data_IF_701205327312
#
_entry.id   IF_701205327312
#
_cell.length_a   1.000
_cell.length_b   1.000
_cell.length_c   1.000
_cell.angle_alpha   90.00
_cell.angle_beta   90.00
_cell.angle_gamma   90.00
#
_symmetry.space_group_name_H-M   'P 1'
#
loop_
_entity.id
_entity.type
_entity.pdbx_description
1 polymer ?
#
# COMPACT_ATOMS: atom_id res chain seq x y z
N UNK A 1 51.87 24.99 12.33
CA UNK A 1 51.95 23.77 12.04
C UNK A 1 51.19 22.87 11.46
N UNK A 2 50.87 22.58 10.34
CA UNK A 2 49.83 21.61 9.68
C UNK A 2 49.88 20.56 10.01
N UNK A 3 49.02 19.59 10.40
CA UNK A 3 48.98 18.63 10.65
C UNK A 3 48.62 17.74 9.10
N UNK A 4 49.20 16.93 8.39
CA UNK A 4 49.29 16.16 7.78
C UNK A 4 47.88 15.21 7.56
N UNK A 5 47.16 15.51 6.80
CA UNK A 5 46.03 14.50 5.83
C UNK A 5 46.73 13.25 5.46
N UNK A 6 46.17 11.85 5.99
CA UNK A 6 46.17 10.64 5.90
C UNK A 6 44.78 10.14 4.97
N UNK A 7 44.91 9.92 3.58
CA UNK A 7 44.28 9.04 2.44
C UNK A 7 44.01 7.74 2.97
N UNK A 8 43.29 7.39 3.26
CA UNK A 8 43.01 5.85 2.99
C UNK A 8 41.79 5.46 1.67
N UNK A 9 42.59 4.80 0.18
CA UNK A 9 41.97 4.42 -0.48
C UNK A 9 41.47 2.79 0.08
N UNK A 10 40.15 2.95 -0.23
CA UNK A 10 39.48 1.38 0.02
C UNK A 10 39.09 1.19 -1.16
N UNK A 11 39.86 0.04 -1.87
CA UNK A 11 39.66 -1.07 -2.82
C UNK A 11 38.40 -1.02 -3.14
N UNK A 12 37.97 -1.11 -4.62
CA UNK A 12 36.85 -1.29 -5.31
C UNK A 12 37.05 -2.66 -5.55
N UNK A 13 35.87 -3.77 -4.83
CA UNK A 13 35.89 -5.50 -5.51
C UNK A 13 34.91 -5.41 -5.90
N UNK A 14 35.26 -6.01 -6.97
CA UNK A 14 33.96 -6.44 -8.49
C UNK A 14 33.95 -7.52 -8.70
N UNK A 15 32.78 -7.92 -7.83
CA UNK A 15 32.32 -9.55 -8.11
C UNK A 15 31.15 -9.38 -9.21
N UNK A 16 31.58 -10.59 -10.09
CA UNK A 16 31.46 -11.10 -11.43
C UNK A 16 30.02 -11.37 -11.60
N UNK A 17 29.20 -11.46 -12.73
CA UNK A 17 28.04 -11.48 -13.45
C UNK A 17 28.07 -13.28 -13.92
N UNK A 18 27.19 -14.29 -13.52
CA UNK A 18 27.18 -15.00 -14.08
C UNK A 18 25.67 -15.39 -14.15
N UNK A 19 25.22 -15.72 -15.69
CA UNK A 19 23.87 -16.08 -16.04
C UNK A 19 23.63 -17.15 -15.97
N UNK A 20 23.04 -17.81 -15.17
CA UNK A 20 22.14 -19.13 -14.60
C UNK A 20 20.58 -19.39 -15.86
N UNK A 21 20.80 -19.59 -17.19
CA UNK A 21 19.93 -20.20 -17.86
C UNK A 21 19.02 -21.78 -17.19
N UNK A 22 18.19 -22.01 -16.84
CA UNK A 22 17.58 -23.13 -16.92
C UNK A 22 16.15 -23.50 -17.59
N UNK A 23 16.33 -23.95 -18.71
CA UNK A 23 14.63 -24.25 -19.24
C UNK A 23 13.67 -24.82 -18.32
N UNK A 24 12.65 -25.05 -18.92
CA UNK A 24 11.73 -26.06 -19.53
C UNK A 24 11.30 -26.96 -18.62
N UNK A 25 9.81 -27.02 -17.90
CA UNK A 25 9.08 -28.34 -17.95
C UNK A 25 7.69 -28.00 -17.55
N UNK A 26 6.84 -27.89 -19.22
CA UNK A 26 5.56 -27.98 -18.80
C UNK A 26 4.97 -29.29 -18.77
N UNK A 27 4.04 -29.28 -17.35
CA UNK A 27 3.12 -30.73 -17.51
C UNK A 27 1.92 -30.29 -17.61
N UNK A 28 1.32 -30.84 -18.43
CA UNK A 28 -0.25 -30.46 -18.59
C UNK A 28 -0.95 -31.77 -17.84
N UNK A 29 -1.57 -31.75 -16.98
CA UNK A 29 -2.49 -32.35 -16.44
C UNK A 29 -3.90 -32.20 -16.54
N UNK A 30 -4.95 -33.08 -17.37
CA UNK A 30 -5.54 -33.14 -17.58
C UNK A 30 -6.54 -33.99 -16.76
N UNK A 31 -8.02 -33.53 -15.65
CA UNK A 31 -8.76 -34.27 -14.96
C UNK A 31 -9.90 -33.75 -15.59
N UNK A 32 -10.58 -34.69 -15.91
CA UNK A 32 -12.30 -35.02 -16.24
C UNK A 32 -12.63 -35.33 -15.11
N UNK A 33 -14.02 -35.12 -14.65
CA UNK A 33 -15.07 -35.72 -13.57
C UNK A 33 -15.23 -35.41 -12.78
N UNK A 34 -16.30 -34.99 -12.26
CA UNK A 34 -17.42 -35.35 -12.35
C UNK A 34 -18.65 -34.69 -12.11
N UNK A 35 -19.94 -35.00 -12.20
CA UNK A 35 -21.20 -33.93 -11.64
C UNK A 35 -21.39 -34.43 -9.81
N UNK A 36 -22.56 -33.06 -9.49
CA UNK A 36 -23.15 -33.79 -8.19
C UNK A 36 -24.05 -32.52 -8.26
N UNK A 37 -24.65 -33.26 -8.31
CA UNK A 37 -26.07 -31.91 -7.93
C UNK A 37 -26.85 -32.18 -6.30
N UNK A 38 -26.61 -30.73 -5.89
CA UNK A 38 -26.87 -31.15 -4.68
C UNK A 38 -27.53 -29.43 -4.11
N UNK A 39 -29.18 -29.69 -4.11
CA UNK A 39 -30.07 -28.70 -3.74
C UNK A 39 -30.03 -28.08 -2.31
N UNK A 40 -29.96 -26.88 -1.94
CA UNK A 40 -30.53 -26.17 -0.62
C UNK A 40 -29.85 -26.11 0.52
N UNK A 41 -30.16 -24.49 0.04
CA UNK A 41 -30.50 -23.49 1.39
C UNK A 41 -29.76 -22.43 1.18
N UNK A 42 -30.86 -21.15 1.55
CA UNK A 42 -30.35 -20.01 1.30
C UNK A 42 -29.99 -19.52 2.64
N UNK A 43 -28.68 -18.81 1.88
CA UNK A 43 -27.95 -17.32 2.53
C UNK A 43 -27.90 -16.62 1.44
N UNK A 44 -28.78 -15.50 2.18
CA UNK A 44 -29.29 -14.40 0.76
C UNK A 44 -27.49 -13.45 0.58
N UNK A 45 -26.77 -14.12 -0.67
CA UNK A 45 -26.05 -13.47 -1.25
C UNK A 45 -26.88 -11.66 -1.56
N UNK A 46 -26.01 -10.82 -0.94
CA UNK A 46 -25.79 -9.36 -1.37
C UNK A 46 -24.73 -9.32 -2.19
N UNK A 47 -25.75 -9.49 -3.94
CA UNK A 47 -25.11 -8.93 -4.81
C UNK A 47 -24.47 -7.25 -4.76
N UNK A 48 -23.78 -7.00 -4.41
CA UNK A 48 -22.98 -5.71 -4.50
C UNK A 48 -22.78 -5.94 -6.44
N UNK A 49 -23.70 -5.15 -6.95
CA UNK A 49 -23.62 -5.19 -8.65
C UNK A 49 -21.97 -5.12 -9.20
N UNK A 50 -21.47 -6.11 -9.39
CA UNK A 50 -20.66 -6.31 -10.22
C UNK A 50 -20.48 -5.28 -11.73
N UNK A 51 -20.28 -3.64 -11.28
CA UNK A 51 -20.34 -2.51 -12.77
C UNK A 51 -19.03 -3.61 -13.13
N UNK A 52 -19.17 -4.14 -14.11
CA UNK A 52 -18.28 -4.06 -15.59
C UNK A 52 -18.49 -3.26 -16.27
N UNK A 53 -17.79 -2.21 -15.82
CA UNK A 53 -17.70 -0.89 -16.91
C UNK A 53 -16.48 -1.41 -17.55
N UNK A 54 -16.86 -1.55 -19.09
CA UNK A 54 -15.86 -2.40 -20.13
C UNK A 54 -14.49 -1.58 -19.72
N UNK A 55 -13.16 -2.71 -19.38
CA UNK A 55 -12.13 -2.59 -19.44
C UNK A 55 -11.71 -1.21 -21.32
N UNK A 56 -11.66 -0.11 -21.18
CA UNK A 56 -10.55 0.75 -21.87
C UNK A 56 -9.81 0.11 -21.43
N UNK A 57 -8.66 0.51 -22.52
CA UNK A 57 -7.05 -0.04 -22.47
C UNK A 57 -6.71 1.19 -21.51
N UNK A 58 -7.14 1.46 -20.19
CA UNK A 58 -6.56 2.00 -19.26
C UNK A 58 -4.54 1.67 -19.21
N UNK A 59 -3.98 3.00 -19.47
CA UNK A 59 -2.79 2.95 -19.35
C UNK A 59 -2.24 2.69 -18.26
N UNK A 60 -0.74 2.24 -18.37
CA UNK A 60 -0.85 1.45 -16.84
C UNK A 60 -0.71 2.74 -15.75
N UNK A 61 -1.92 2.21 -14.75
CA UNK A 61 -1.84 2.77 -13.19
C UNK A 61 -0.73 3.55 -13.02
N UNK A 62 -0.79 5.17 -12.95
CA UNK A 62 0.24 5.74 -12.89
C UNK A 62 0.65 5.44 -11.08
N UNK A 63 -0.18 5.30 -9.94
CA UNK A 63 0.06 4.89 -8.57
C UNK A 63 0.91 4.11 -8.39
N UNK A 64 0.72 2.90 -8.95
CA UNK A 64 1.49 1.20 -9.30
C UNK A 64 2.55 1.74 -9.83
N UNK A 65 2.84 2.51 -11.04
CA UNK A 65 4.15 2.61 -11.35
C UNK A 65 4.90 3.87 -10.25
N UNK A 66 3.84 4.50 -9.91
CA UNK A 66 5.18 4.49 -8.67
C UNK A 66 6.06 4.04 -7.56
N UNK A 67 4.53 3.28 -7.35
CA UNK A 67 5.06 2.03 -6.25
C UNK A 67 6.07 0.75 -6.70
N UNK A 68 6.12 0.90 -7.88
CA UNK A 68 6.53 -0.40 -8.34
C UNK A 68 8.24 -1.04 -7.71
N UNK A 69 8.93 0.28 -7.70
CA UNK A 69 10.15 0.70 -6.83
C UNK A 69 10.23 0.26 -5.14
N UNK A 70 9.11 0.20 -4.89
CA UNK A 70 8.95 -0.07 -3.33
C UNK A 70 9.07 -1.51 -2.85
N UNK A 71 10.34 -1.60 -2.16
CA UNK A 71 10.42 -3.28 -2.22
C UNK A 71 9.90 -3.63 -0.72
N UNK A 72 9.49 -4.71 0.12
CA UNK A 72 9.39 -5.11 0.99
C UNK A 72 10.52 -4.96 1.86
N UNK A 73 10.44 -5.00 3.23
CA UNK A 73 11.53 -4.73 4.80
C UNK A 73 11.65 -6.84 4.04
N UNK A 74 12.60 -7.23 4.08
CA UNK A 74 13.27 -8.83 4.34
C UNK A 74 12.60 -8.88 5.81
N UNK A 75 12.05 -9.84 5.38
CA UNK A 75 11.24 -10.83 6.75
C UNK A 75 9.57 -10.20 6.89
N UNK A 76 9.56 -8.96 6.14
CA UNK A 76 7.80 -8.65 5.86
C UNK A 76 7.30 -9.97 5.83
N UNK A 77 6.16 -10.33 6.34
CA UNK A 77 5.45 -11.24 6.76
C UNK A 77 4.05 -11.20 4.98
N UNK A 78 4.07 -9.65 5.23
CA UNK A 78 3.86 -9.01 4.09
C UNK A 78 3.73 -7.44 3.65
N UNK A 79 3.06 -7.04 2.49
CA UNK A 79 3.04 -5.89 2.25
C UNK A 79 1.61 -5.68 1.46
N UNK A 80 1.18 -4.31 2.02
CA UNK A 80 -0.06 -4.11 1.58
C UNK A 80 -0.26 -2.37 0.73
N UNK A 81 -0.82 -2.53 -0.50
CA UNK A 81 -1.10 -1.46 -1.05
C UNK A 81 -2.60 -1.23 -0.96
N UNK A 82 -2.74 0.29 -0.39
CA UNK A 82 -3.65 0.40 -0.16
C UNK A 82 -4.06 1.75 -0.75
N UNK A 83 -5.60 2.02 -1.57
CA UNK A 83 -5.51 2.81 -2.37
C UNK A 83 -6.88 3.79 -2.22
N UNK A 84 -7.01 4.80 -2.06
CA UNK A 84 -8.21 5.94 -2.27
C UNK A 84 -8.32 6.74 -2.77
N UNK A 85 -9.35 7.27 -3.07
CA UNK A 85 -9.56 8.58 -4.14
C UNK A 85 -10.58 9.68 -3.52
N UNK A 86 -10.55 10.89 -3.46
CA UNK A 86 -11.51 12.10 -3.10
C UNK A 86 -12.97 12.01 -3.76
N UNK A 87 -13.99 12.27 -3.55
CA UNK A 87 -15.24 12.57 -3.54
C UNK A 87 -15.12 13.06 -4.99
N UNK A 88 -14.40 14.01 -5.30
CA UNK A 88 -14.42 15.17 -6.55
C UNK A 88 -13.39 14.26 -7.70
N UNK A 89 -12.84 13.37 -7.38
CA UNK A 89 -11.57 12.65 -7.77
C UNK A 89 -10.46 13.45 -8.20
N UNK A 90 -10.19 14.55 -7.67
CA UNK A 90 -8.92 15.61 -7.33
C UNK A 90 -8.06 15.07 -6.92
N UNK A 91 -7.64 13.81 -5.89
CA UNK A 91 -6.82 13.75 -5.11
C UNK A 91 -7.00 11.97 -5.29
N UNK A 92 -5.97 11.20 -5.38
CA UNK A 92 -6.01 10.02 -5.55
C UNK A 92 -4.72 9.58 -4.81
N UNK A 93 -4.96 8.14 -3.58
CA UNK A 93 -3.73 8.16 -3.10
C UNK A 93 -3.45 7.11 -3.35
N UNK A 94 -2.20 6.71 -3.28
CA UNK A 94 -1.78 4.58 -2.66
C UNK A 94 -0.71 4.74 -2.00
N UNK A 95 -0.55 4.06 -1.26
CA UNK A 95 0.52 3.60 -0.06
C UNK A 95 0.95 2.18 0.46
N UNK A 96 1.92 2.28 0.41
CA UNK A 96 2.50 0.61 1.09
C UNK A 96 2.68 0.89 2.27
N UNK A 97 2.21 -0.52 3.23
CA UNK A 97 2.43 -0.17 4.44
C UNK A 97 2.53 -1.90 4.37
N UNK A 98 3.36 -2.35 5.82
CA UNK A 98 4.08 -3.87 5.82
C UNK A 98 4.26 -4.11 7.18
N UNK A 99 4.21 -4.77 8.18
CA UNK A 99 4.44 -5.48 9.24
C UNK A 99 6.01 -4.97 9.50
N UNK A 100 5.99 -4.07 10.79
CA UNK A 100 7.57 -3.83 11.17
C UNK A 100 8.16 -5.24 12.17
N UNK A 101 9.29 -6.02 11.19
CA UNK A 101 9.84 -6.91 11.79
C UNK A 101 10.24 -6.82 12.66
N UNK A 102 11.03 -5.76 13.06
CA UNK A 102 11.41 -5.39 14.70
C UNK A 102 10.76 -5.22 15.65
N UNK A 103 9.11 -4.98 15.63
CA UNK A 103 8.50 -4.58 16.61
C UNK A 103 7.45 -5.54 16.77
N UNK A 104 6.93 -5.69 18.39
CA UNK A 104 6.06 -6.50 18.64
C UNK A 104 4.67 -6.11 18.89
N UNK A 105 4.04 -5.98 18.21
CA UNK A 105 2.12 -5.71 18.55
C UNK A 105 1.68 -5.63 19.73
N UNK A 106 1.24 -5.00 20.35
CA UNK A 106 0.71 -5.35 21.67
C UNK A 106 -0.76 -5.52 21.80
N UNK A 107 -1.78 -6.52 22.40
CA UNK A 107 -3.08 -6.02 22.27
C UNK A 107 -4.30 -6.41 21.31
N UNK A 108 -3.86 -6.91 19.95
CA UNK A 108 -3.88 -7.40 18.64
C UNK A 108 -4.02 -6.15 17.62
N UNK A 109 -2.66 -5.19 18.16
CA UNK A 109 -2.34 -3.99 17.21
C UNK A 109 -1.36 -4.51 16.48
N UNK A 110 -1.42 -4.29 15.24
CA UNK A 110 0.14 -4.34 14.46
C UNK A 110 0.82 -3.42 14.40
N UNK A 111 2.17 -3.11 14.58
CA UNK A 111 2.88 -2.49 14.40
C UNK A 111 3.46 -2.55 12.76
N UNK A 112 2.79 -1.18 11.96
CA UNK A 112 3.11 -1.66 10.43
C UNK A 112 3.94 -0.36 10.09
N UNK A 113 5.26 -0.45 9.05
CA UNK A 113 5.71 1.06 9.25
C UNK A 113 5.43 1.38 7.29
N UNK A 114 5.10 2.37 6.52
CA UNK A 114 4.70 2.70 5.61
C UNK A 114 6.45 3.02 5.01
N UNK A 115 6.33 2.32 3.61
CA UNK A 115 7.17 2.10 2.58
C UNK A 115 7.11 3.13 1.34
N UNK A 116 5.74 3.33 1.00
CA UNK A 116 6.12 4.48 -0.01
C UNK A 116 4.65 5.22 -0.04
N UNK A 117 4.69 6.12 -0.95
CA UNK A 117 2.83 7.05 -1.01
C UNK A 117 3.09 7.03 -2.56
N UNK A 118 1.87 7.24 -3.10
CA UNK A 118 2.13 8.07 -4.27
C UNK A 118 0.64 8.67 -4.02
N UNK A 119 1.00 9.90 -4.78
CA UNK A 119 -0.21 11.24 -4.27
C UNK A 119 -0.22 11.86 -5.40
N UNK A 120 -1.98 11.98 -6.10
CA UNK A 120 -2.03 12.61 -7.60
C UNK A 120 -2.93 13.76 -7.18
N UNK A 121 -2.20 15.14 -7.31
CA UNK A 121 -3.42 15.78 -7.28
C UNK A 121 -3.56 17.00 -8.35
N UNK A 122 -4.29 16.85 -8.69
CA UNK A 122 -5.36 17.34 -10.24
C UNK A 122 -4.38 16.72 -10.87
N UNK A 123 -4.15 15.34 -11.41
CA UNK A 123 -3.46 14.74 -11.98
C UNK A 123 -1.73 14.79 -12.38
N UNK A 124 -1.38 16.22 -10.81
CA UNK A 124 -0.02 15.65 -10.74
C UNK A 124 0.29 14.99 -9.65
N UNK A 125 1.49 13.79 -10.31
CA UNK A 125 1.79 12.54 -10.03
C UNK A 125 3.09 12.95 -9.18
N UNK A 126 3.24 12.61 -7.70
CA UNK A 126 4.07 12.77 -6.78
C UNK A 126 4.59 11.19 -6.20
N UNK A 127 5.60 10.78 -6.46
CA UNK A 127 5.90 9.49 -5.75
C UNK A 127 6.77 9.56 -4.68
N UNK A 128 6.81 9.44 -3.29
CA UNK A 128 7.27 9.65 -2.49
C UNK A 128 7.78 8.43 -1.49
N UNK A 129 8.80 7.83 -2.58
CA UNK A 129 9.56 6.45 -1.71
C UNK A 129 10.53 6.37 -0.78
N UNK A 130 10.75 7.35 -0.46
CA UNK A 130 11.97 7.95 1.01
C UNK A 130 11.09 7.54 2.15
N UNK A 131 11.90 6.09 3.12
CA UNK A 131 10.69 6.07 3.87
C UNK A 131 10.30 7.61 5.25
N UNK A 132 11.88 8.42 5.16
CA UNK A 132 11.66 9.09 5.48
C UNK A 132 11.33 9.94 5.52
N UNK A 133 10.58 10.10 4.26
CA UNK A 133 9.55 11.32 4.48
C UNK A 133 8.35 10.85 4.58
N UNK A 134 7.79 9.59 5.11
CA UNK A 134 6.73 9.00 5.51
C UNK A 134 6.58 9.00 7.27
N UNK A 135 5.88 9.67 7.48
CA UNK A 135 5.10 9.62 8.87
C UNK A 135 4.08 8.79 9.35
N UNK A 136 4.16 7.43 9.19
CA UNK A 136 3.08 6.51 9.91
C UNK A 136 3.11 6.61 11.53
N UNK A 137 2.23 6.93 11.76
CA UNK A 137 1.74 6.75 12.95
C UNK A 137 0.60 5.61 13.34
N UNK A 138 0.94 4.59 14.14
CA UNK A 138 0.22 3.61 14.63
C UNK A 138 -0.21 3.94 16.21
N UNK A 139 -1.93 3.23 16.02
CA UNK A 139 -2.52 3.37 17.32
C UNK A 139 -3.00 2.09 17.93
N UNK A 140 -4.05 2.12 18.92
CA UNK A 140 -4.16 1.21 19.10
C UNK A 140 -4.96 0.37 18.55
N UNK A 141 -5.27 -1.10 18.36
CA UNK A 141 -5.67 -1.80 17.35
C UNK A 141 -5.79 -0.75 15.87
N UNK A 142 -4.91 -0.33 15.39
CA UNK A 142 -4.60 0.67 14.80
C UNK A 142 -6.17 1.59 13.78
N UNK A 143 -6.72 1.65 14.71
CA UNK A 143 -8.37 2.22 14.80
C UNK A 143 -8.04 3.26 14.22
N UNK A 144 -7.25 4.30 14.59
CA UNK A 144 -6.70 5.85 14.28
C UNK A 144 -5.73 5.88 13.79
N UNK A 145 -5.00 5.13 13.00
CA UNK A 145 -3.74 5.24 12.14
C UNK A 145 -3.44 6.38 11.37
N UNK A 146 -2.40 7.40 11.43
CA UNK A 146 -2.42 8.00 10.55
C UNK A 146 -1.17 7.98 9.63
N UNK A 147 -1.21 8.76 7.93
CA UNK A 147 0.16 8.66 7.41
C UNK A 147 0.33 10.08 6.70
N UNK A 148 1.53 10.80 7.29
CA UNK A 148 1.67 12.22 6.93
C UNK A 148 2.49 12.36 5.55
N UNK A 149 2.92 13.48 5.12
CA UNK A 149 3.31 13.38 3.74
C UNK A 149 3.98 14.95 3.96
N UNK A 150 4.96 15.54 2.94
CA UNK A 150 4.98 17.20 3.09
C UNK A 150 5.36 16.99 1.60
N UNK A 151 4.21 17.78 0.79
CA UNK A 151 4.57 18.38 -0.63
C UNK A 151 4.36 19.64 -1.00
N UNK A 152 5.76 20.21 -1.18
CA UNK A 152 5.49 21.50 -2.10
C UNK A 152 4.69 22.53 -0.54
N UNK A 153 5.71 22.48 0.40
CA UNK A 153 5.42 22.80 1.95
C UNK A 153 3.90 22.47 2.28
N UNK A 154 2.80 21.93 1.98
CA UNK A 154 1.92 21.36 2.53
C UNK A 154 2.16 20.01 2.72
N UNK A 155 1.60 20.01 4.00
CA UNK A 155 0.80 18.74 4.90
C UNK A 155 -0.01 18.10 4.20
N UNK A 156 -0.04 16.79 3.64
CA UNK A 156 -0.88 15.92 3.71
C UNK A 156 -0.85 14.85 4.45
N UNK A 157 -2.15 14.28 5.44
CA UNK A 157 -2.33 13.51 6.25
C UNK A 157 -3.28 12.73 5.89
N UNK A 158 -3.41 11.11 5.47
CA UNK A 158 -4.11 10.18 5.07
C UNK A 158 -4.49 9.93 6.71
N UNK A 159 -5.72 9.42 7.18
CA UNK A 159 -6.02 8.97 8.10
C UNK A 159 -7.11 7.94 8.11
N UNK A 160 -7.68 6.92 8.75
CA UNK A 160 -8.40 5.72 8.87
C UNK A 160 -9.04 6.28 10.51
N UNK A 161 -9.97 6.28 10.81
CA UNK A 161 -11.00 5.89 11.95
C UNK A 161 -11.99 4.93 11.52
N UNK A 162 -11.90 4.42 12.30
CA UNK A 162 -12.35 3.02 12.84
C UNK A 162 -13.06 2.87 14.53
N UNK A 163 -14.03 2.98 14.54
CA UNK A 163 -14.35 2.82 16.15
C UNK A 163 -14.61 1.35 17.08
N UNK A 164 -14.65 0.68 16.14
CA UNK A 164 -14.71 -0.02 16.90
C UNK A 164 -14.59 -1.71 15.48
N UNK A 165 -14.30 -3.04 15.88
CA UNK A 165 -13.89 -4.03 15.37
C UNK A 165 -15.38 -4.15 14.40
N UNK A 166 -16.54 -4.29 14.61
CA UNK A 166 -17.36 -4.01 13.16
C UNK A 166 -17.58 -2.53 12.85
N UNK A 167 -17.65 -2.26 13.07
CA UNK A 167 -17.76 -0.56 12.57
C UNK A 167 -17.08 -0.34 11.11
N UNK A 168 -17.98 0.36 9.70
CA UNK A 168 -17.23 0.37 8.57
C UNK A 168 -16.04 1.74 8.61
N UNK A 169 -14.97 1.70 8.30
CA UNK A 169 -13.76 2.43 8.75
C UNK A 169 -13.70 3.78 7.64
N UNK A 170 -13.94 5.38 8.43
CA UNK A 170 -14.00 6.91 7.65
C UNK A 170 -12.43 6.40 7.55
N UNK A 171 -12.17 7.07 6.20
CA UNK A 171 -10.84 7.25 5.55
C UNK A 171 -11.23 8.99 5.47
N UNK A 172 -9.80 9.71 5.84
CA UNK A 172 -10.04 11.07 5.42
C UNK A 172 -8.56 11.50 5.09
N UNK A 173 -8.93 12.77 4.31
CA UNK A 173 -7.44 13.28 3.96
C UNK A 173 -7.87 14.69 4.64
N UNK A 174 -6.38 14.98 5.31
CA UNK A 174 -6.52 16.30 6.15
C UNK A 174 -5.04 16.90 5.34
N UNK A 175 -5.73 18.38 4.52
CA UNK A 175 -4.27 19.17 4.05
C UNK A 175 -4.35 20.47 4.49
N UNK A 176 -3.54 20.70 5.22
CA UNK A 176 -2.62 21.63 5.85
C UNK A 176 -1.68 22.21 5.42
N UNK A 177 -1.83 23.84 4.23
CA UNK A 177 -0.68 24.39 3.81
C UNK A 177 -0.35 25.11 5.01
N UNK A 178 0.61 26.10 4.73
CA UNK A 178 1.70 27.16 5.79
C UNK A 178 0.97 27.94 6.45
N UNK A 179 0.16 28.79 5.30
CA UNK A 179 -0.25 29.76 5.50
C UNK A 179 -1.96 29.76 5.47
N UNK A 180 -3.07 28.80 5.11
CA UNK A 180 -3.66 28.94 4.88
C UNK A 180 -4.93 27.38 5.83
N UNK A 181 -5.91 27.68 5.89
CA UNK A 181 -6.78 26.99 6.57
C UNK A 181 -7.07 25.73 6.19
N UNK A 182 -6.63 24.62 7.09
CA UNK A 182 -6.73 23.31 6.75
C UNK A 182 -8.05 22.75 6.22
N UNK A 183 -7.66 21.69 5.21
CA UNK A 183 -9.08 21.23 4.52
C UNK A 183 -9.17 19.71 5.20
N UNK A 184 -10.30 19.34 4.86
CA UNK A 184 -10.43 17.77 5.49
C UNK A 184 -11.38 17.26 4.39
N UNK A 185 -10.86 16.65 3.62
CA UNK A 185 -11.70 15.44 2.33
C UNK A 185 -12.05 14.13 2.96
N UNK A 186 -13.35 13.66 2.67
CA UNK A 186 -13.54 12.32 3.11
C UNK A 186 -12.90 11.62 1.95
N UNK A 187 -12.49 10.44 2.08
CA UNK A 187 -11.96 9.61 1.05
C UNK A 187 -13.09 7.75 0.63
N UNK A 188 -12.89 7.75 -0.49
CA UNK A 188 -13.49 6.29 -0.72
C UNK A 188 -12.38 5.39 -0.64
N UNK A 189 -11.81 4.37 -0.49
CA UNK A 189 -11.10 3.16 -0.56
C UNK A 189 -11.77 2.44 -1.84
N UNK A 190 -10.48 2.51 -2.74
CA UNK A 190 -10.71 2.22 -4.22
C UNK A 190 -10.47 0.45 -4.56
N UNK A 191 -9.54 -0.12 -3.07
CA UNK A 191 -9.14 -1.24 -2.78
C UNK A 191 -8.15 -1.44 -2.08
N UNK A 192 -7.66 -3.18 -1.91
CA UNK A 192 -6.14 -3.01 -1.63
C UNK A 192 -5.36 -4.38 -2.23
N UNK A 193 -4.03 -4.32 -2.18
CA UNK A 193 -4.00 -5.55 -2.68
C UNK A 193 -2.65 -6.00 -1.72
N UNK A 194 -2.13 -7.01 -1.62
CA UNK A 194 -1.63 -7.89 -0.74
C UNK A 194 -0.74 -8.52 -1.18
N UNK A 195 0.79 -8.65 -0.78
CA UNK A 195 2.11 -9.58 -1.26
C UNK A 195 2.85 -10.20 0.25
N UNK A 196 2.26 -11.62 0.15
CA UNK A 196 2.03 -12.59 -0.32
C UNK A 196 0.49 -11.91 -0.40
N UNK A 197 -0.55 -12.47 -1.39
CA UNK A 197 -1.81 -12.36 -1.86
C UNK A 197 -2.92 -13.19 -0.67
N UNK A 198 -2.34 -13.91 0.30
CA UNK A 198 -2.95 -14.93 1.24
C UNK A 198 -2.91 -13.96 2.23
N UNK A 199 -2.82 -12.63 2.37
CA UNK A 199 -3.12 -12.00 3.51
C UNK A 199 -3.87 -10.77 3.48
N UNK A 200 -4.89 -10.71 3.91
CA UNK A 200 -6.32 -9.41 4.02
C UNK A 200 -5.42 -8.04 4.11
N UNK A 201 -6.59 -7.27 3.75
CA UNK A 201 -6.28 -5.75 3.09
C UNK A 201 -6.68 -5.80 4.65
N UNK A 202 -5.90 -4.47 5.15
CA UNK A 202 -6.11 -3.12 6.14
C UNK A 202 -7.41 -2.59 5.92
N UNK A 203 -8.50 -2.87 6.85
CA UNK A 203 -9.79 -1.99 6.71
C UNK A 203 -10.43 -2.45 5.57
N UNK A 204 -10.30 -3.37 4.95
CA UNK A 204 -11.30 -3.77 4.27
C UNK A 204 -12.58 -4.65 4.46
N UNK A 205 -13.94 -4.20 4.85
CA UNK A 205 -14.71 -4.80 5.45
C UNK A 205 -15.16 -5.67 4.30
N UNK A 206 -15.43 -7.56 4.78
CA UNK A 206 -15.33 -8.55 3.76
C UNK A 206 -16.86 -8.63 3.85
#
# INVERSE_FOLDING_TARGET
MPASALSLACTRLTLGAAPLSLALAALTLAACGGGGDGSGSDAGSFELGARDTGAADAGPDPLAACLAGVTPLPNAAYASTNRFESADGTITLAFVIQPDPDSLGTSGTAVFVARGMALSISGTLHCLTTPAELDYQVTHHNFDDTLSVTVADTVYTWKVDLEDYGAVPAYTLTIAPPDTQTTVLPLTALGCSTVPTTHRCFGASS
#
